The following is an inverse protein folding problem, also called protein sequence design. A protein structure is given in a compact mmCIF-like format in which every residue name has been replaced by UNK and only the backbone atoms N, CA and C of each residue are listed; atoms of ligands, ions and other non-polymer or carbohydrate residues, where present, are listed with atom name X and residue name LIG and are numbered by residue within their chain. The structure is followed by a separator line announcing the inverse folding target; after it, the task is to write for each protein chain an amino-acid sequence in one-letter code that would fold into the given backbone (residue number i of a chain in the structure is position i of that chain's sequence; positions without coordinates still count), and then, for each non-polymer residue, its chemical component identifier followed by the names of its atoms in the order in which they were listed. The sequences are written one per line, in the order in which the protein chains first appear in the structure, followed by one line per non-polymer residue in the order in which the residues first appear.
data_IF_701858249533
#
_entry.id   IF_701858249533
#
_cell.length_a   1.000
_cell.length_b   1.000
_cell.length_c   1.000
_cell.angle_alpha   90.00
_cell.angle_beta   90.00
_cell.angle_gamma   90.00
#
_symmetry.space_group_name_H-M   'P 1'
#
loop_
_entity.id
_entity.type
_entity.pdbx_description
1 polymer ?
#
# COMPACT_ATOMS: atom_id res chain seq x y z
N UNK A 1 -29.22 11.31 -35.31
CA UNK A 1 -30.03 12.67 -35.30
C UNK A 1 -30.85 13.47 -34.57
N UNK A 2 -30.38 14.31 -34.13
CA UNK A 2 -31.22 15.09 -32.75
C UNK A 2 -32.38 15.67 -33.10
N UNK A 3 -32.88 16.37 -31.25
CA UNK A 3 -34.20 16.52 -31.46
C UNK A 3 -34.35 18.21 -32.01
N UNK A 4 -32.93 19.17 -31.82
CA UNK A 4 -33.46 20.17 -32.11
C UNK A 4 -33.12 20.30 -33.99
N UNK A 5 -32.67 19.26 -34.69
CA UNK A 5 -32.48 19.63 -36.27
C UNK A 5 -34.04 18.91 -36.50
N UNK A 6 -34.52 17.82 -35.83
CA UNK A 6 -36.16 17.59 -36.40
C UNK A 6 -37.20 18.93 -36.22
N UNK A 7 -36.83 19.67 -34.86
CA UNK A 7 -37.56 20.61 -34.44
C UNK A 7 -37.76 21.48 -35.55
N UNK A 8 -36.64 21.67 -36.14
CA UNK A 8 -36.15 22.92 -36.84
C UNK A 8 -36.91 22.23 -38.65
N UNK A 9 -37.24 21.23 -38.83
CA UNK A 9 -37.59 20.66 -39.98
C UNK A 9 -39.13 20.70 -39.76
N UNK A 10 -39.67 20.86 -38.89
CA UNK A 10 -40.86 21.06 -38.78
C UNK A 10 -41.49 19.48 -37.86
N UNK A 11 -41.04 18.71 -37.10
CA UNK A 11 -41.39 17.31 -37.44
C UNK A 11 -42.23 16.95 -36.32
N UNK A 12 -43.27 16.55 -35.99
CA UNK A 12 -44.40 16.49 -35.20
C UNK A 12 -43.26 15.58 -33.72
N UNK A 13 -43.85 15.81 -32.64
CA UNK A 13 -43.12 15.68 -31.43
C UNK A 13 -43.45 13.47 -31.58
N UNK A 14 -44.68 13.01 -31.81
CA UNK A 14 -44.70 11.77 -32.54
C UNK A 14 -43.86 11.44 -33.07
N UNK A 15 -43.67 12.36 -34.36
CA UNK A 15 -42.32 11.37 -35.41
C UNK A 15 -41.31 11.80 -34.98
N UNK A 16 -40.59 12.46 -33.94
CA UNK A 16 -39.29 12.40 -33.32
C UNK A 16 -39.39 11.41 -32.13
N UNK A 17 -40.35 10.65 -31.54
CA UNK A 17 -40.34 9.92 -30.61
C UNK A 17 -39.79 8.84 -31.27
N UNK A 18 -40.74 8.03 -32.49
CA UNK A 18 -39.92 7.34 -33.38
C UNK A 18 -39.12 6.76 -33.72
N UNK A 19 -38.48 8.20 -34.71
CA UNK A 19 -37.08 8.19 -35.05
C UNK A 19 -35.84 7.92 -33.58
N UNK A 20 -36.72 8.19 -32.55
CA UNK A 20 -35.66 8.13 -31.35
C UNK A 20 -35.54 7.00 -30.75
N UNK A 21 -36.64 6.08 -30.84
CA UNK A 21 -36.97 5.15 -30.05
C UNK A 21 -37.27 5.47 -29.02
N UNK A 22 -38.50 6.44 -28.38
CA UNK A 22 -39.16 7.17 -27.06
C UNK A 22 -39.99 7.48 -27.03
N UNK A 23 -40.64 6.96 -25.78
CA UNK A 23 -42.34 7.92 -25.57
C UNK A 23 -42.02 9.31 -25.93
N UNK A 24 -43.41 9.45 -26.65
CA UNK A 24 -44.03 11.36 -27.03
C UNK A 24 -43.92 11.91 -25.81
N UNK A 25 -44.14 11.48 -24.87
CA UNK A 25 -44.05 11.94 -23.40
C UNK A 25 -42.84 12.69 -23.05
N UNK A 26 -41.75 11.89 -23.95
CA UNK A 26 -40.54 12.11 -22.95
C UNK A 26 -40.16 13.44 -24.34
N UNK A 27 -40.06 13.46 -25.18
CA UNK A 27 -39.72 14.48 -25.94
C UNK A 27 -40.73 15.47 -25.83
N UNK A 28 -41.97 15.38 -25.68
CA UNK A 28 -42.80 16.53 -25.45
C UNK A 28 -42.26 16.90 -24.03
N UNK A 29 -42.21 16.60 -22.47
CA UNK A 29 -41.39 17.10 -21.54
C UNK A 29 -40.14 17.58 -21.65
N UNK A 30 -39.57 16.93 -22.42
CA UNK A 30 -37.94 17.35 -22.87
C UNK A 30 -37.94 18.64 -23.29
N UNK A 31 -38.59 19.03 -24.79
CA UNK A 31 -38.93 20.31 -25.31
C UNK A 31 -39.96 21.63 -24.50
N UNK A 32 -40.88 20.81 -23.93
CA UNK A 32 -40.95 21.71 -22.60
C UNK A 32 -40.03 22.51 -21.99
N UNK A 33 -39.38 21.78 -21.27
CA UNK A 33 -38.01 21.89 -20.07
C UNK A 33 -37.18 22.82 -20.56
N UNK A 34 -36.55 22.60 -21.58
CA UNK A 34 -35.55 23.32 -22.57
C UNK A 34 -35.55 23.82 -23.41
N UNK A 35 -36.32 24.35 -24.08
CA UNK A 35 -36.78 25.37 -25.09
C UNK A 35 -37.09 26.68 -24.69
N UNK A 36 -35.74 27.41 -24.71
CA UNK A 36 -36.49 29.34 -24.13
C UNK A 36 -37.15 29.84 -25.20
N UNK A 37 -37.62 30.92 -24.72
CA UNK A 37 -38.81 31.59 -25.93
C UNK A 37 -38.52 32.37 -26.91
N UNK A 38 -36.97 33.00 -27.24
CA UNK A 38 -36.36 33.81 -28.04
C UNK A 38 -35.75 33.14 -29.57
N UNK A 39 -35.16 31.79 -28.68
CA UNK A 39 -34.79 31.17 -29.80
C UNK A 39 -34.89 29.48 -30.40
N UNK A 40 -36.07 29.22 -29.25
CA UNK A 40 -36.49 27.84 -30.00
C UNK A 40 -35.71 26.82 -29.25
N UNK A 41 -35.98 25.64 -29.35
CA UNK A 41 -35.08 24.31 -29.02
C UNK A 41 -33.97 24.17 -29.64
N UNK A 42 -32.40 24.63 -28.72
CA UNK A 42 -31.77 23.98 -29.40
C UNK A 42 -30.52 22.98 -28.19
N UNK A 43 -30.24 21.95 -28.76
CA UNK A 43 -29.25 21.24 -28.21
C UNK A 43 -28.12 21.84 -26.98
N UNK A 44 -27.57 22.61 -27.41
CA UNK A 44 -26.17 22.79 -26.26
C UNK A 44 -26.85 23.75 -25.32
N UNK A 45 -27.61 24.76 -25.77
CA UNK A 45 -28.63 25.16 -23.98
C UNK A 45 -29.05 24.22 -23.71
N UNK A 46 -29.77 23.56 -23.99
CA UNK A 46 -30.48 22.15 -23.27
C UNK A 46 -29.69 21.43 -22.70
N UNK A 47 -28.82 21.19 -22.75
CA UNK A 47 -27.74 20.21 -22.22
C UNK A 47 -27.17 21.06 -21.01
N UNK A 48 -26.92 22.24 -21.24
CA UNK A 48 -26.52 23.69 -19.82
C UNK A 48 -27.62 23.34 -19.23
N UNK A 49 -28.77 23.60 -19.63
CA UNK A 49 -29.83 23.27 -18.34
C UNK A 49 -30.01 22.50 -17.44
N UNK A 50 -29.59 21.04 -18.24
CA UNK A 50 -29.93 19.90 -17.80
C UNK A 50 -28.84 19.83 -16.90
N UNK A 51 -27.58 20.04 -17.03
CA UNK A 51 -26.30 20.08 -16.33
C UNK A 51 -26.58 21.03 -15.15
N UNK A 52 -27.28 22.02 -15.27
CA UNK A 52 -26.99 23.32 -14.07
C UNK A 52 -28.64 22.70 -13.44
N UNK A 53 -29.72 21.97 -13.81
CA UNK A 53 -30.55 21.71 -12.86
C UNK A 53 -29.91 20.50 -12.02
N UNK A 54 -29.37 19.52 -12.29
CA UNK A 54 -28.56 18.23 -12.08
C UNK A 54 -27.47 18.74 -10.87
N UNK A 55 -26.93 19.76 -11.06
CA UNK A 55 -25.57 20.22 -9.66
C UNK A 55 -26.89 21.28 -8.96
N UNK A 56 -27.68 21.96 -9.52
CA UNK A 56 -28.52 22.83 -8.26
C UNK A 56 -29.57 21.38 -7.76
N UNK A 57 -29.63 20.18 -7.91
CA UNK A 57 -30.38 19.15 -6.84
C UNK A 57 -29.35 18.34 -6.07
N UNK A 58 -27.99 18.58 -6.43
CA UNK A 58 -26.91 18.16 -5.87
C UNK A 58 -27.33 18.70 -4.21
N UNK A 59 -27.15 18.14 -2.56
CA UNK A 59 -26.68 18.23 -1.70
C UNK A 59 -25.66 18.80 -1.49
N UNK A 60 -25.46 20.04 -0.50
CA UNK A 60 -24.10 20.69 -0.18
C UNK A 60 -22.78 19.27 0.37
N UNK A 61 -21.54 18.98 -0.08
CA UNK A 61 -21.12 18.25 0.54
C UNK A 61 -20.85 18.08 1.41
N UNK A 62 -21.03 16.90 3.16
CA UNK A 62 -20.40 17.16 4.03
C UNK A 62 -19.54 17.88 5.03
N UNK A 63 -18.45 17.81 3.81
CA UNK A 63 -17.11 18.35 3.99
C UNK A 63 -17.37 19.25 2.74
N UNK A 64 -18.23 20.22 3.65
CA UNK A 64 -17.98 22.12 2.37
C UNK A 64 -16.22 22.33 3.39
N UNK A 65 -15.59 23.23 2.70
CA UNK A 65 -14.58 24.18 3.07
C UNK A 65 -14.92 24.75 4.10
N UNK A 66 -16.24 25.68 4.56
CA UNK A 66 -17.33 25.74 5.37
C UNK A 66 -17.36 25.13 6.69
N UNK A 67 -17.67 24.16 6.49
CA UNK A 67 -18.15 22.92 7.40
C UNK A 67 -17.33 22.83 8.75
N UNK A 68 -17.60 22.81 9.70
CA UNK A 68 -17.39 22.71 11.40
C UNK A 68 -16.42 21.25 11.15
N UNK A 69 -17.17 20.24 10.27
CA UNK A 69 -16.87 18.56 10.35
C UNK A 69 -15.47 18.61 9.39
N UNK A 70 -14.95 19.53 8.23
CA UNK A 70 -13.90 20.17 7.52
C UNK A 70 -13.20 20.54 8.19
N UNK A 71 -13.26 21.49 9.27
CA UNK A 71 -12.05 21.92 10.32
C UNK A 71 -11.61 21.09 11.12
N UNK A 72 -12.61 19.93 11.88
CA UNK A 72 -12.26 19.00 12.92
C UNK A 72 -11.15 17.77 12.09
N UNK A 73 -11.61 17.98 10.65
CA UNK A 73 -11.20 16.62 9.66
C UNK A 73 -9.67 17.32 9.35
N UNK A 74 -9.60 18.53 9.15
CA UNK A 74 -7.95 19.15 8.79
C UNK A 74 -6.95 19.07 10.08
N UNK A 75 -7.60 19.38 11.62
CA UNK A 75 -6.94 19.12 12.97
C UNK A 75 -6.39 18.01 13.02
N UNK A 76 -7.42 16.71 12.72
CA UNK A 76 -7.34 15.78 12.89
C UNK A 76 -6.18 14.95 11.95
N UNK A 77 -6.26 15.49 10.70
CA UNK A 77 -5.11 15.29 9.62
C UNK A 77 -3.29 15.75 9.66
N UNK A 78 -4.08 17.06 10.44
CA UNK A 78 -2.68 17.81 10.78
C UNK A 78 -1.89 16.44 11.77
N UNK A 79 -2.51 16.06 12.89
CA UNK A 79 -2.48 15.10 13.81
C UNK A 79 -1.96 13.73 13.59
N UNK A 80 -1.75 13.61 11.86
CA UNK A 80 -1.51 12.28 11.30
C UNK A 80 -2.45 11.34 11.86
N UNK A 81 -3.73 11.41 11.77
CA UNK A 81 -4.67 10.40 11.77
C UNK A 81 -5.14 9.74 10.71
N UNK A 82 -4.82 8.91 10.32
CA UNK A 82 -5.81 8.00 9.41
C UNK A 82 -7.28 8.50 9.14
N UNK A 83 -7.76 8.37 7.52
CA UNK A 83 -8.95 8.55 7.40
C UNK A 83 -9.94 7.88 8.08
N UNK A 84 -9.65 6.50 8.18
CA UNK A 84 -10.30 5.78 8.95
C UNK A 84 -10.50 6.07 10.47
N UNK A 85 -9.31 6.14 11.17
CA UNK A 85 -9.18 6.53 12.58
C UNK A 85 -10.39 8.34 12.63
N UNK A 86 -10.18 9.47 11.53
CA UNK A 86 -10.99 10.09 11.99
C UNK A 86 -12.50 9.32 11.99
N UNK A 87 -12.88 8.65 10.76
CA UNK A 87 -14.39 8.47 10.37
C UNK A 87 -14.64 7.67 11.83
N UNK A 88 -13.93 7.09 12.41
CA UNK A 88 -14.18 6.11 14.03
C UNK A 88 -14.46 7.16 14.40
N UNK A 89 -13.62 7.86 14.71
CA UNK A 89 -13.60 9.23 15.51
C UNK A 89 -14.87 9.84 15.88
N UNK A 90 -15.14 10.53 14.63
CA UNK A 90 -16.31 11.54 14.39
C UNK A 90 -17.73 10.66 14.44
N UNK A 91 -17.71 9.61 14.45
CA UNK A 91 -18.98 8.82 14.94
C UNK A 91 -19.11 8.66 16.38
N UNK A 92 -17.94 8.67 17.66
CA UNK A 92 -17.86 8.35 18.60
C UNK A 92 -18.27 9.76 19.16
N UNK A 93 -17.71 11.14 18.77
CA UNK A 93 -18.09 12.40 18.86
C UNK A 93 -19.44 12.82 19.21
N UNK A 94 -20.54 11.85 17.71
CA UNK A 94 -21.72 12.34 18.10
C UNK A 94 -22.41 11.58 17.80
N UNK A 95 -22.44 10.64 18.66
CA UNK A 95 -23.36 8.85 18.06
C UNK A 95 -24.61 9.75 17.48
N UNK A 96 -25.29 10.54 18.23
CA UNK A 96 -26.54 11.08 17.77
C UNK A 96 -27.45 11.92 16.90
N UNK A 97 -25.46 12.01 15.93
CA UNK A 97 -25.60 13.35 14.86
C UNK A 97 -25.37 12.97 13.63
N UNK A 98 -25.93 12.26 12.36
CA UNK A 98 -25.21 11.40 11.32
C UNK A 98 -25.09 12.25 10.09
N UNK A 99 -25.64 13.64 10.50
CA UNK A 99 -25.05 14.55 9.57
C UNK A 99 -23.71 14.88 9.89
N UNK A 100 -23.13 14.72 11.25
CA UNK A 100 -21.51 14.74 11.27
C UNK A 100 -21.02 13.90 11.05
N UNK A 101 -21.89 12.32 11.11
CA UNK A 101 -20.63 11.17 10.52
C UNK A 101 -19.97 11.32 9.07
N UNK A 102 -19.05 11.42 9.00
CA UNK A 102 -18.39 11.44 7.28
C UNK A 102 -17.47 9.82 7.00
N UNK A 103 -17.82 9.01 6.09
CA UNK A 103 -17.10 7.96 5.97
C UNK A 103 -15.74 8.63 5.44
N UNK A 104 -14.44 7.64 5.57
CA UNK A 104 -12.95 7.71 5.51
C UNK A 104 -13.07 7.69 3.87
N UNK A 105 -14.33 7.59 3.13
CA UNK A 105 -14.25 7.47 1.52
C UNK A 105 -14.55 9.26 0.85
N UNK A 106 -15.40 9.31 2.00
CA UNK A 106 -15.71 11.17 1.64
C UNK A 106 -14.50 11.96 1.75
N UNK A 107 -13.49 11.80 3.02
CA UNK A 107 -12.20 12.52 3.32
C UNK A 107 -11.36 11.91 1.92
N UNK A 108 -11.15 10.77 1.70
CA UNK A 108 -10.35 10.47 0.48
C UNK A 108 -10.83 11.86 -0.57
N UNK A 109 -12.09 11.43 -0.85
CA UNK A 109 -12.70 12.16 -2.21
C UNK A 109 -12.39 13.59 -1.90
N UNK A 110 -12.55 14.38 -0.93
CA UNK A 110 -12.76 15.52 -0.29
C UNK A 110 -10.79 15.89 -0.64
N UNK A 111 -10.12 15.11 -0.16
CA UNK A 111 -8.31 15.45 -0.26
C UNK A 111 -8.48 15.13 -1.68
N UNK A 112 -8.98 13.96 -2.38
CA UNK A 112 -8.87 14.15 -4.08
C UNK A 112 -9.24 14.98 -5.17
N UNK A 113 -10.43 15.60 -4.58
CA UNK A 113 -10.91 16.65 -5.63
C UNK A 113 -10.87 18.14 -5.39
N UNK A 114 -9.43 18.17 -4.36
CA UNK A 114 -9.03 19.60 -4.47
C UNK A 114 -8.30 19.91 -5.78
N UNK A 115 -8.12 21.15 -6.14
CA UNK A 115 -7.25 22.18 -7.07
C UNK A 115 -6.09 21.17 -7.08
N UNK A 116 -5.20 20.70 -8.14
CA UNK A 116 -3.65 20.55 -7.69
C UNK A 116 -2.95 22.05 -7.22
N UNK A 117 -2.19 22.20 -6.75
CA UNK A 117 -1.78 23.23 -5.67
C UNK A 117 -1.26 22.88 -4.34
N UNK A 118 -0.67 23.61 -3.63
CA UNK A 118 -0.30 23.68 -2.31
C UNK A 118 -0.77 22.92 -1.23
N UNK A 119 -2.01 23.36 -1.14
CA UNK A 119 -3.60 22.62 -0.14
C UNK A 119 -3.18 21.39 -0.46
N UNK A 120 -3.19 20.64 -1.86
CA UNK A 120 -3.51 19.61 -2.14
C UNK A 120 -2.46 18.71 -1.64
N UNK A 121 -0.66 19.23 -2.05
CA UNK A 121 0.35 18.35 -1.27
C UNK A 121 0.20 18.30 0.22
N UNK A 122 -0.03 19.70 0.85
CA UNK A 122 -0.06 19.79 2.35
C UNK A 122 -0.80 18.72 3.04
N UNK A 123 -2.30 18.59 2.67
CA UNK A 123 -3.44 17.36 2.53
C UNK A 123 -2.54 15.75 2.89
N UNK A 124 -2.05 15.32 1.44
CA UNK A 124 -1.39 14.61 1.28
C UNK A 124 -0.33 14.22 2.09
N UNK A 125 0.63 15.02 2.05
CA UNK A 125 1.94 15.05 3.09
C UNK A 125 1.07 14.32 4.66
N UNK A 126 -0.23 14.52 5.19
CA UNK A 126 -1.13 14.38 6.14
C UNK A 126 -1.20 12.67 6.08
N UNK A 127 -1.74 12.10 5.11
CA UNK A 127 -1.94 10.51 4.47
C UNK A 127 -0.46 9.58 5.25
N UNK A 128 -0.65 8.77 5.55
CA UNK A 128 0.37 7.73 5.84
C UNK A 128 1.11 7.29 4.57
N UNK A 129 0.36 7.24 3.10
CA UNK A 129 0.93 6.37 2.23
C UNK A 129 1.09 7.37 1.51
N UNK A 130 0.89 8.71 1.63
CA UNK A 130 1.53 10.23 0.63
C UNK A 130 1.11 10.17 -0.86
N UNK A 131 0.02 8.89 -1.03
CA UNK A 131 0.24 9.08 -2.94
C UNK A 131 -0.15 10.29 -3.62
N UNK A 132 0.26 10.61 -4.44
CA UNK A 132 -0.15 11.83 -5.40
C UNK A 132 -1.43 11.68 -6.01
N UNK A 133 -1.38 10.43 -6.68
CA UNK A 133 -3.01 9.93 -7.17
C UNK A 133 -3.44 9.04 -6.14
N UNK A 134 -5.03 8.65 -6.32
CA UNK A 134 -5.79 7.75 -5.45
C UNK A 134 -5.87 6.64 -6.32
N UNK A 135 -4.79 5.40 -5.45
CA UNK A 135 -4.80 3.87 -6.11
C UNK A 135 -6.44 3.34 -5.94
N UNK A 136 -6.48 2.80 -7.40
CA UNK A 136 -7.61 2.01 -7.88
C UNK A 136 -7.88 1.17 -6.59
N UNK A 137 -9.02 1.15 -5.95
CA UNK A 137 -9.47 -0.14 -5.54
C UNK A 137 -9.39 -1.44 -5.81
N UNK A 138 -9.59 -1.81 -7.55
CA UNK A 138 -9.04 -2.99 -7.92
C UNK A 138 -7.68 -3.03 -8.41
N UNK A 139 -6.78 -2.92 -7.30
CA UNK A 139 -5.53 -3.76 -7.61
C UNK A 139 -5.48 -4.67 -8.74
N UNK A 140 -4.98 -4.86 -9.15
CA UNK A 140 -4.33 -6.01 -10.43
C UNK A 140 -3.78 -7.31 -9.24
N UNK A 141 -4.22 -8.09 -9.57
CA UNK A 141 -3.24 -9.17 -8.68
C UNK A 141 -1.81 -8.72 -9.12
N UNK A 142 -0.92 -8.88 -7.78
CA UNK A 142 0.16 -8.82 -7.79
C UNK A 142 0.73 -10.13 -8.81
N UNK A 143 1.54 -10.16 -10.00
CA UNK A 143 1.68 -10.48 -10.90
C UNK A 143 3.49 -11.61 -10.59
N UNK A 144 4.07 -10.75 -9.33
CA UNK A 144 5.19 -11.50 -9.10
C UNK A 144 4.68 -12.86 -8.29
N UNK A 145 3.92 -13.73 -8.23
CA UNK A 145 3.61 -15.02 -7.65
C UNK A 145 4.14 -14.77 -6.33
N UNK A 146 3.75 -15.89 -5.63
CA UNK A 146 4.07 -16.11 -4.17
C UNK A 146 5.11 -17.13 -3.93
N UNK A 147 6.31 -16.89 -3.09
CA UNK A 147 6.93 -18.08 -2.74
C UNK A 147 6.75 -19.14 -3.24
N UNK A 148 7.27 -19.71 -3.55
CA UNK A 148 6.82 -21.51 -3.88
C UNK A 148 7.28 -21.38 -2.47
N UNK A 149 6.20 -22.89 -1.69
CA UNK A 149 6.66 -23.94 -0.46
C UNK A 149 7.27 -22.87 0.44
N UNK A 150 6.82 -21.80 0.99
CA UNK A 150 7.28 -20.92 1.81
C UNK A 150 6.60 -21.57 3.52
N UNK A 151 7.55 -22.04 4.06
CA UNK A 151 7.26 -22.20 5.12
C UNK A 151 6.86 -21.25 5.66
N UNK A 152 5.91 -20.97 6.92
CA UNK A 152 5.94 -20.21 7.49
C UNK A 152 6.53 -20.17 9.26
N UNK A 153 6.63 -18.56 9.62
CA UNK A 153 7.55 -18.88 11.08
C UNK A 153 6.80 -19.65 11.77
N UNK A 154 5.42 -19.34 11.77
CA UNK A 154 5.15 -20.36 12.74
C UNK A 154 4.96 -21.63 13.24
N UNK A 155 5.59 -22.63 11.97
CA UNK A 155 5.45 -23.59 11.82
C UNK A 155 7.21 -24.15 12.66
N UNK A 156 7.85 -23.03 13.22
CA UNK A 156 9.43 -23.97 13.84
C UNK A 156 9.04 -24.25 14.79
N UNK A 157 9.66 -25.16 15.76
CA UNK A 157 9.72 -25.87 17.14
C UNK A 157 9.92 -25.09 17.97
N UNK A 158 8.83 -25.10 19.40
CA UNK A 158 8.67 -23.78 20.08
C UNK A 158 10.26 -23.90 20.71
N UNK A 159 11.19 -24.61 20.93
CA UNK A 159 12.64 -24.83 21.39
C UNK A 159 13.03 -23.31 20.81
N UNK A 160 13.01 -23.38 19.54
CA UNK A 160 13.69 -22.03 18.34
C UNK A 160 13.18 -20.57 19.71
N UNK A 161 12.62 -20.78 19.77
CA UNK A 161 11.60 -19.16 20.41
C UNK A 161 12.07 -18.75 21.73
N UNK A 162 12.19 -19.77 22.93
CA UNK A 162 12.91 -19.88 23.94
C UNK A 162 14.39 -19.50 24.19
N UNK A 163 15.01 -19.40 22.50
CA UNK A 163 17.02 -18.94 22.48
C UNK A 163 17.13 -19.21 23.78
N UNK A 164 17.26 -20.51 24.37
CA UNK A 164 18.24 -21.78 25.30
C UNK A 164 19.29 -22.01 24.93
N UNK A 165 19.30 -22.72 23.56
CA UNK A 165 19.96 -23.25 22.83
C UNK A 165 20.77 -22.66 21.67
N UNK A 166 22.29 -22.51 21.79
CA UNK A 166 22.73 -22.10 20.67
C UNK A 166 22.31 -23.29 19.15
N UNK A 167 22.69 -22.68 18.60
CA UNK A 167 22.42 -23.08 16.58
C UNK A 167 21.88 -22.67 15.97
N UNK A 168 20.78 -21.91 16.45
CA UNK A 168 19.13 -21.48 15.80
C UNK A 168 20.20 -20.09 14.86
N UNK A 169 20.07 -19.80 13.87
CA UNK A 169 20.25 -19.08 12.85
C UNK A 169 19.21 -18.44 11.82
N UNK A 170 19.25 -16.53 12.21
CA UNK A 170 18.30 -16.02 11.53
C UNK A 170 19.03 -15.57 10.30
N UNK A 171 18.22 -15.70 9.17
CA UNK A 171 18.75 -15.05 7.77
C UNK A 171 18.28 -13.45 7.51
N UNK A 172 18.69 -13.05 7.39
CA UNK A 172 18.12 -11.49 6.92
C UNK A 172 19.02 -11.12 6.23
N UNK A 173 18.55 -10.35 5.14
CA UNK A 173 19.16 -9.62 3.64
C UNK A 173 18.55 -7.83 3.25
N UNK A 174 19.87 -6.82 3.56
CA UNK A 174 19.93 -6.27 4.25
C UNK A 174 19.87 -5.23 2.17
N UNK A 175 19.07 -4.49 1.26
CA UNK A 175 19.53 -3.51 0.50
C UNK A 175 19.78 -2.28 0.63
N UNK A 176 20.89 -1.68 0.09
CA UNK A 176 21.62 -0.26 0.51
C UNK A 176 20.87 0.66 -0.43
N UNK A 177 20.77 1.67 -0.03
CA UNK A 177 19.61 2.89 -1.08
C UNK A 177 19.97 2.79 -2.38
N UNK A 178 18.91 2.79 -3.13
CA UNK A 178 18.98 2.67 -4.58
C UNK A 178 19.04 1.50 -5.19
N UNK A 179 19.34 0.15 -4.50
CA UNK A 179 19.07 -1.49 -4.60
C UNK A 179 20.93 -1.19 -4.96
N UNK A 180 21.48 -0.42 -4.77
CA UNK A 180 23.38 -0.21 -5.40
C UNK A 180 24.63 -1.14 -4.49
N UNK A 181 23.79 -1.81 -3.10
CA UNK A 181 24.49 -2.73 -1.99
C UNK A 181 24.18 -3.89 -1.38
N UNK A 182 24.49 -4.98 -1.17
CA UNK A 182 23.55 -5.71 -0.34
C UNK A 182 24.19 -6.56 0.98
N UNK A 183 23.55 -6.89 1.47
CA UNK A 183 24.82 -7.13 2.53
C UNK A 183 23.73 -8.46 3.09
N UNK A 184 24.41 -9.66 3.21
CA UNK A 184 23.56 -11.13 3.85
C UNK A 184 23.95 -10.38 5.66
N UNK A 185 23.33 -10.83 6.08
CA UNK A 185 23.08 -10.78 8.00
C UNK A 185 22.49 -12.26 7.90
N UNK A 186 23.63 -12.47 9.13
CA UNK A 186 23.02 -13.93 10.03
C UNK A 186 23.06 -13.77 11.18
N UNK A 187 22.01 -13.79 12.39
CA UNK A 187 22.27 -14.11 13.65
C UNK A 187 21.92 -15.13 14.36
N UNK A 188 22.63 -15.66 15.38
CA UNK A 188 22.28 -16.34 16.13
C UNK A 188 21.59 -16.21 17.09
N UNK A 189 20.30 -16.92 17.07
CA UNK A 189 19.49 -16.51 18.06
C UNK A 189 19.63 -16.26 19.63
N UNK A 190 20.45 -16.90 20.32
CA UNK A 190 20.92 -17.39 22.12
C UNK A 190 22.24 -16.37 22.21
N UNK A 191 22.99 -16.29 21.23
CA UNK A 191 24.13 -15.10 21.74
C UNK A 191 24.30 -14.05 21.15
N UNK A 192 23.62 -13.39 20.16
CA UNK A 192 23.14 -12.60 19.50
C UNK A 192 24.69 -12.39 18.65
N UNK A 193 25.39 -13.35 18.43
CA UNK A 193 26.42 -12.99 16.83
C UNK A 193 26.20 -12.96 16.19
N UNK A 194 26.22 -11.34 15.46
CA UNK A 194 26.20 -11.30 14.20
C UNK A 194 27.20 -11.37 13.05
N UNK A 195 27.08 -12.05 11.97
CA UNK A 195 27.70 -12.01 10.84
C UNK A 195 27.29 -11.62 9.46
N UNK A 196 28.23 -10.61 9.17
CA UNK A 196 27.68 -10.02 7.77
C UNK A 196 28.55 -10.34 6.33
N UNK A 197 27.74 -10.27 5.51
CA UNK A 197 28.60 -10.60 4.18
C UNK A 197 28.12 -10.03 3.31
N UNK A 198 29.21 -8.95 2.90
CA UNK A 198 29.33 -8.37 1.34
C UNK A 198 28.72 -9.03 0.30
N UNK A 199 27.92 -8.68 -0.81
CA UNK A 199 27.15 -9.55 -1.49
C UNK A 199 27.23 -8.79 -2.94
N UNK A 200 27.48 -9.17 -3.73
CA UNK A 200 28.10 -9.09 -5.17
C UNK A 200 26.65 -8.98 -6.06
N UNK A 201 25.84 -9.70 -5.38
CA UNK A 201 24.29 -9.61 -5.95
C UNK A 201 23.14 -9.74 -4.87
N UNK A 202 21.46 -9.82 -6.00
CA UNK A 202 20.72 -9.46 -4.73
C UNK A 202 20.05 -10.78 -4.99
N UNK A 203 20.65 -11.87 -5.69
CA UNK A 203 19.93 -13.33 -6.00
C UNK A 203 20.21 -13.83 -4.78
N UNK A 204 19.16 -15.07 -4.84
CA UNK A 204 18.46 -15.94 -4.02
C UNK A 204 19.70 -17.06 -3.65
N UNK A 205 20.22 -17.54 -4.89
CA UNK A 205 21.46 -18.55 -4.96
C UNK A 205 22.45 -18.16 -4.38
N UNK A 206 23.21 -17.08 -4.85
CA UNK A 206 24.27 -16.14 -4.21
C UNK A 206 24.41 -15.96 -2.66
N UNK A 207 22.86 -14.98 -2.03
CA UNK A 207 22.80 -15.43 -0.77
C UNK A 207 22.86 -17.13 -0.05
N UNK A 208 22.37 -17.60 -0.13
CA UNK A 208 22.21 -19.07 0.04
C UNK A 208 23.56 -19.37 0.83
N UNK A 209 24.43 -19.37 -0.90
CA UNK A 209 25.95 -20.01 -0.93
C UNK A 209 26.86 -19.07 -0.21
N UNK A 210 26.63 -17.90 -0.12
CA UNK A 210 27.60 -16.69 0.59
C UNK A 210 27.36 -16.77 2.14
N UNK A 211 26.11 -16.91 3.08
CA UNK A 211 26.02 -17.31 4.22
C UNK A 211 26.29 -18.41 4.79
N UNK A 212 26.17 -19.52 3.68
CA UNK A 212 26.63 -21.13 4.40
C UNK A 212 28.23 -21.03 4.53
N UNK A 213 29.15 -20.32 3.62
CA UNK A 213 30.64 -20.44 3.63
C UNK A 213 30.66 -19.31 4.45
N UNK A 214 29.58 -17.96 5.08
CA UNK A 214 30.21 -17.52 6.14
C UNK A 214 30.42 -18.32 8.02
N UNK A 215 29.02 -19.07 7.35
CA UNK A 215 28.61 -20.02 8.24
C UNK A 215 30.07 -20.90 8.74
N UNK A 216 30.35 -21.74 7.91
CA UNK A 216 31.44 -22.68 7.82
C UNK A 216 32.85 -21.90 8.47
N UNK A 217 32.99 -20.23 7.45
CA UNK A 217 34.39 -19.94 8.09
C UNK A 217 34.17 -19.73 9.74
N UNK A 218 32.93 -19.31 10.15
CA UNK A 218 32.56 -18.83 11.74
C UNK A 218 33.34 -20.07 12.58
N UNK A 219 32.31 -21.34 12.43
CA UNK A 219 32.21 -22.24 13.26
C UNK A 219 33.57 -23.07 12.73
N UNK A 220 34.85 -23.19 11.73
CA UNK A 220 36.38 -23.35 11.71
C UNK A 220 37.19 -22.52 12.53
N UNK A 221 37.07 -21.11 12.45
CA UNK A 221 37.02 -20.35 13.64
C UNK A 221 37.40 -20.77 15.15
N UNK A 222 35.69 -21.09 15.65
CA UNK A 222 35.52 -21.32 16.82
C UNK A 222 36.51 -22.35 16.85
N UNK A 223 36.12 -23.48 16.74
CA UNK A 223 37.26 -25.01 16.43
C UNK A 223 38.92 -24.82 17.03
N UNK A 224 39.09 -23.94 16.01
CA UNK A 224 40.56 -23.22 16.30
C UNK A 224 41.18 -22.57 16.82
N UNK A 225 40.42 -21.76 17.54
CA UNK A 225 40.33 -21.36 18.78
C UNK A 225 40.36 -22.00 20.49
N UNK A 226 39.52 -23.14 20.25
CA UNK A 226 39.18 -24.16 21.60
C UNK A 226 40.20 -25.18 21.40
N UNK A 227 40.72 -25.53 19.93
CA UNK A 227 42.10 -26.19 20.04
C UNK A 227 43.25 -25.34 20.69
N UNK A 228 43.30 -24.22 20.14
CA UNK A 228 44.72 -23.41 20.72
C UNK A 228 44.68 -23.31 22.46
N UNK A 229 43.37 -22.62 22.40
CA UNK A 229 43.42 -22.55 24.04
C UNK A 229 43.47 -23.78 24.92
N UNK A 230 43.27 -24.93 24.59
CA UNK A 230 43.65 -26.60 24.89
C UNK A 230 45.03 -26.88 24.88
N UNK A 231 45.52 -26.29 23.57
CA UNK A 231 47.03 -26.42 23.66
C UNK A 231 47.75 -25.71 24.54
N UNK A 232 47.44 -24.51 24.58
CA UNK A 232 47.96 -23.54 25.41
C UNK A 232 47.91 -23.78 27.00
N UNK A 233 46.56 -24.32 27.30
CA UNK A 233 46.45 -24.83 28.74
C UNK A 233 47.02 -26.55 29.01
N UNK A 234 47.50 -26.93 28.18
CA UNK A 234 47.94 -28.01 28.31
C UNK A 234 49.28 -28.41 28.43
N UNK A 235 50.34 -27.24 27.91
CA UNK A 235 51.72 -26.68 28.52
C UNK A 235 51.51 -25.63 29.26
N UNK A 236 50.57 -25.24 30.34
CA UNK A 236 50.91 -24.63 31.68
C UNK A 236 50.29 -25.38 32.54
N UNK A 237 49.99 -26.82 32.17
CA UNK A 237 49.72 -27.84 33.06
C UNK A 237 50.29 -29.20 32.96
N UNK A 238 51.45 -28.51 31.77
CA UNK A 238 52.18 -30.16 32.16
C UNK A 238 51.26 -31.47 31.30
N UNK A 239 50.42 -31.51 31.07
CA UNK A 239 49.46 -33.00 30.48
C UNK A 239 49.93 -33.19 29.38
N UNK A 240 50.49 -34.02 29.00
CA UNK A 240 50.51 -34.69 27.52
C UNK A 240 49.60 -35.49 26.93
N UNK A 241 48.80 -34.92 25.77
CA UNK A 241 48.13 -35.71 25.34
C UNK A 241 48.47 -36.55 24.09
N UNK A 242 48.54 -37.53 23.57
CA UNK A 242 48.80 -38.49 22.73
C UNK A 242 47.36 -38.55 21.92
N UNK A 243 48.36 -37.58 20.59
CA UNK A 243 47.52 -36.91 19.60
C UNK A 243 46.73 -38.44 18.63
N UNK A 244 45.42 -38.84 18.90
CA UNK A 244 44.95 -39.05 17.65
C UNK A 244 44.58 -38.57 16.64
N UNK A 245 45.35 -38.40 15.73
CA UNK A 245 45.53 -38.00 14.21
C UNK A 245 44.61 -39.05 13.95
N UNK A 246 43.13 -39.49 13.04
CA UNK A 246 42.81 -39.75 12.53
C UNK A 246 41.69 -39.45 12.01
N UNK A 247 41.71 -38.11 11.16
CA UNK A 247 40.68 -37.57 10.63
C UNK A 247 40.66 -37.81 9.09
N UNK A 248 40.10 -38.90 8.48
CA UNK A 248 40.32 -39.28 6.92
C UNK A 248 39.68 -37.81 6.35
N UNK A 249 40.24 -37.46 5.47
CA UNK A 249 39.61 -36.25 4.75
C UNK A 249 38.71 -37.35 3.62
N UNK A 250 37.45 -37.16 3.42
CA UNK A 250 36.84 -37.48 2.16
C UNK A 250 37.43 -36.27 1.06
N UNK A 251 37.94 -37.01 -0.29
CA UNK A 251 37.81 -36.56 -1.18
C UNK A 251 36.66 -36.09 -2.25
N UNK A 252 37.16 -34.66 -2.45
CA UNK A 252 36.34 -34.85 -3.49
C UNK A 252 35.68 -35.44 -4.93
#
# INVERSE_FOLDING_TARGET
MTIASMKQQGSSVQAIARILGRAASTVSRELARNTCSAVGYASAPAQALSTSRREAARPCPKLHPQSVSWRVVLTLLEWKWSPQQISGTLKRMSPNDPTQHVSHETIYTAIYAQPRGELRRQLIACLRHGHSTRMSRKGGTDRRGQIPDMVSIHVRPPEVDDRVMPGHWERDFIKGAGNQSSVGVLVERTSRLVLLAKMEDATAASFATRLDTELLRSEFSRQASELDTSYQASQAYGISYRSKANVRLPRI
#
